data_IF_170068869520
#
_entry.id   IF_170068869520
#
_cell.length_a   1.000
_cell.length_b   1.000
_cell.length_c   1.000
_cell.angle_alpha   90.00
_cell.angle_beta   90.00
_cell.angle_gamma   90.00
#
_symmetry.space_group_name_H-M   'P 1'
#
loop_
_entity.id
_entity.type
_entity.pdbx_description
1 polymer ?
#
# COMPACT_ATOMS: atom_id res chain seq x y z
N UNK A 1 4.07 20.73 -24.73
CA UNK A 1 2.77 21.24 -23.76
C UNK A 1 1.80 20.56 -23.32
N UNK A 2 0.04 20.37 -24.27
CA UNK A 2 -0.86 19.70 -24.52
C UNK A 2 -0.47 17.62 -24.91
N UNK A 3 0.72 17.46 -25.22
CA UNK A 3 1.32 15.82 -25.33
C UNK A 3 2.34 15.73 -24.09
N UNK A 4 2.75 16.15 -23.65
CA UNK A 4 3.77 16.27 -22.27
C UNK A 4 3.06 15.75 -21.15
N UNK A 5 1.83 16.73 -20.98
CA UNK A 5 1.09 16.46 -20.08
C UNK A 5 0.07 14.93 -19.88
N UNK A 6 -0.50 14.96 -20.99
CA UNK A 6 -0.87 13.90 -21.16
C UNK A 6 -0.07 12.49 -21.14
N UNK A 7 0.89 12.92 -21.29
CA UNK A 7 2.05 11.48 -21.17
C UNK A 7 2.02 11.58 -19.60
N UNK A 8 2.55 12.73 -18.85
CA UNK A 8 2.80 12.71 -17.36
C UNK A 8 1.35 11.92 -16.95
N UNK A 9 0.07 12.53 -16.82
CA UNK A 9 -1.17 11.84 -16.81
C UNK A 9 -1.31 10.13 -16.67
N UNK A 10 -1.37 10.06 -18.08
CA UNK A 10 -0.62 8.72 -18.23
C UNK A 10 0.09 7.76 -17.72
N UNK A 11 1.28 7.94 -17.54
CA UNK A 11 2.37 7.68 -16.89
C UNK A 11 2.35 7.62 -15.11
N UNK A 12 1.37 8.26 -15.03
CA UNK A 12 0.96 8.52 -13.28
C UNK A 12 -0.13 7.19 -12.97
N UNK A 13 -1.24 7.07 -14.21
CA UNK A 13 -2.26 6.17 -14.03
C UNK A 13 -1.63 5.42 -14.66
N UNK A 14 -0.90 4.86 -14.36
CA UNK A 14 -0.23 3.54 -15.46
C UNK A 14 0.77 2.74 -13.83
N UNK A 15 1.26 3.63 -13.43
CA UNK A 15 2.09 3.80 -12.24
C UNK A 15 1.24 2.75 -11.21
N UNK A 16 0.00 3.90 -10.43
CA UNK A 16 -0.99 3.73 -9.31
C UNK A 16 -1.41 2.33 -9.95
N UNK A 17 -1.78 1.49 -10.88
CA UNK A 17 -2.34 0.96 -11.52
C UNK A 17 -1.50 -0.38 -11.08
N UNK A 18 -0.41 -0.61 -11.74
CA UNK A 18 0.70 -1.68 -11.78
C UNK A 18 1.55 -1.76 -10.18
N UNK A 19 1.23 -0.63 -9.26
CA UNK A 19 1.52 -0.64 -7.77
C UNK A 19 0.56 -1.53 -7.31
N UNK A 20 -0.75 -0.73 -7.45
CA UNK A 20 -2.07 -1.43 -6.86
C UNK A 20 -2.23 -3.27 -7.26
N UNK A 21 -1.70 -3.50 -8.56
CA UNK A 21 -1.92 -5.02 -8.87
C UNK A 21 -0.44 -5.60 -7.81
N UNK A 22 0.25 -5.12 -7.57
CA UNK A 22 1.65 -5.73 -7.05
C UNK A 22 1.21 -5.74 -5.78
N UNK A 23 0.37 -4.90 -5.22
CA UNK A 23 0.34 -4.72 -3.48
C UNK A 23 -0.84 -5.88 -3.60
N UNK A 24 -1.81 -5.64 -4.07
CA UNK A 24 -2.71 -7.19 -4.46
C UNK A 24 -2.31 -8.38 -4.24
N UNK A 25 -1.48 -8.35 -5.22
CA UNK A 25 -0.49 -9.61 -4.73
C UNK A 25 0.11 -10.58 -4.03
N UNK A 26 0.50 -9.25 -3.30
CA UNK A 26 1.43 -9.69 -1.44
C UNK A 26 0.21 -10.07 -0.93
N UNK A 27 -0.60 -8.80 -0.69
CA UNK A 27 -2.01 -9.45 0.09
C UNK A 27 -2.69 -10.97 -0.08
N UNK A 28 -3.02 -11.06 -1.68
CA UNK A 28 -3.68 -12.36 -1.57
C UNK A 28 -2.33 -13.62 -1.49
N UNK A 29 -1.10 -13.56 -1.09
CA UNK A 29 0.02 -14.42 -0.90
C UNK A 29 -0.08 -14.40 0.48
N UNK A 30 -0.35 -13.15 1.61
CA UNK A 30 -0.28 -13.39 2.90
C UNK A 30 -1.05 -14.12 2.79
N UNK A 31 -2.66 -13.89 2.52
CA UNK A 31 -4.13 -14.46 3.00
C UNK A 31 -3.83 -15.93 2.68
N UNK A 32 -3.46 -16.69 1.82
CA UNK A 32 -3.14 -17.45 1.19
C UNK A 32 -2.20 -19.07 2.39
N UNK A 33 -1.51 -17.96 2.91
CA UNK A 33 -0.60 -18.34 3.80
C UNK A 33 -0.27 -18.04 5.21
N UNK A 34 -1.39 -17.39 5.46
CA UNK A 34 -1.35 -17.03 6.96
C UNK A 34 -1.72 -17.79 8.02
N UNK A 35 -1.76 -18.85 7.81
CA UNK A 35 -1.75 -20.31 8.63
C UNK A 35 -0.87 -21.04 9.14
N UNK A 36 0.01 -20.82 8.02
CA UNK A 36 1.24 -21.40 7.80
C UNK A 36 2.81 -20.64 8.28
N UNK A 37 2.34 -19.59 8.30
CA UNK A 37 3.74 -18.76 8.99
C UNK A 37 3.78 -18.88 10.49
N UNK A 38 5.20 -18.68 10.83
CA UNK A 38 5.55 -18.53 12.11
C UNK A 38 5.38 -17.23 12.57
N UNK A 39 5.72 -16.80 14.07
CA UNK A 39 5.93 -15.65 14.25
C UNK A 39 6.71 -15.11 13.92
N UNK A 40 7.55 -15.57 13.50
CA UNK A 40 9.30 -14.85 13.38
C UNK A 40 8.90 -14.41 11.93
N UNK A 41 8.41 -15.54 10.91
CA UNK A 41 8.29 -14.92 9.37
C UNK A 41 7.05 -13.84 9.22
N UNK A 42 6.11 -13.52 10.10
CA UNK A 42 4.94 -12.88 10.53
C UNK A 42 5.61 -11.45 10.70
N UNK A 43 6.53 -11.43 11.37
CA UNK A 43 7.80 -10.66 12.09
C UNK A 43 8.06 -9.46 10.95
N UNK A 44 8.90 -10.44 10.03
CA UNK A 44 9.64 -9.91 9.17
C UNK A 44 8.80 -9.75 8.02
N UNK A 45 7.66 -10.38 7.81
CA UNK A 45 6.93 -9.22 6.96
C UNK A 45 6.49 -7.82 7.45
N UNK A 46 6.12 -8.09 8.25
CA UNK A 46 5.49 -6.73 9.07
C UNK A 46 6.41 -5.58 8.90
N UNK A 47 7.41 -5.82 9.17
CA UNK A 47 8.47 -4.83 9.61
C UNK A 47 8.75 -5.00 7.76
N UNK A 48 9.13 -5.58 6.42
CA UNK A 48 8.97 -5.13 5.38
C UNK A 48 8.20 -4.79 4.71
N UNK A 49 6.59 -4.67 5.17
CA UNK A 49 5.98 -3.70 4.71
C UNK A 49 5.70 -2.18 5.13
N UNK A 50 6.51 -1.84 6.26
CA UNK A 50 6.22 -0.86 6.50
C UNK A 50 6.34 0.17 5.62
N UNK A 51 8.03 0.43 5.52
CA UNK A 51 8.47 1.39 4.18
C UNK A 51 7.16 1.56 2.97
N UNK A 52 6.73 1.01 3.02
CA UNK A 52 5.42 0.67 1.72
C UNK A 52 4.33 1.63 2.14
N UNK A 53 3.83 1.82 3.19
CA UNK A 53 2.90 2.65 3.41
C UNK A 53 3.31 4.39 3.41
N UNK A 54 4.80 4.53 4.04
CA UNK A 54 5.26 5.53 3.88
C UNK A 54 5.59 5.82 2.43
N UNK A 55 5.73 5.10 1.24
CA UNK A 55 5.72 5.47 0.22
C UNK A 55 4.53 5.65 -0.56
N UNK A 56 3.50 5.42 -0.53
CA UNK A 56 2.22 5.08 -1.00
C UNK A 56 1.60 6.48 -0.36
N UNK A 57 1.79 7.07 1.02
CA UNK A 57 1.29 8.70 1.56
C UNK A 57 2.26 9.53 0.43
N UNK A 58 3.52 9.33 0.32
CA UNK A 58 4.33 10.35 0.18
C UNK A 58 3.71 10.39 -1.71
N UNK A 59 3.62 9.19 -1.81
CA UNK A 59 3.02 9.49 -3.95
C UNK A 59 1.55 9.55 -3.68
N UNK A 60 0.89 9.73 -3.10
CA UNK A 60 -0.11 10.24 -3.26
C UNK A 60 -0.50 11.98 -3.17
N UNK A 61 0.44 12.24 -2.29
CA UNK A 61 0.55 13.59 -2.01
C UNK A 61 1.20 14.42 -3.14
N UNK A 62 2.16 14.28 -3.47
CA UNK A 62 2.65 14.48 -4.76
C UNK A 62 1.76 14.58 -5.65
N UNK A 63 0.71 13.42 -6.09
CA UNK A 63 0.00 13.16 -7.16
C UNK A 63 -1.38 14.70 -7.05
N UNK A 64 -1.66 14.89 -5.74
CA UNK A 64 -2.41 15.99 -5.00
C UNK A 64 -1.27 17.31 -5.22
N UNK A 65 -0.52 17.32 -4.97
CA UNK A 65 0.08 18.91 -5.13
C UNK A 65 0.88 18.72 -6.67
N UNK A 66 0.46 18.02 -7.75
CA UNK A 66 0.87 18.38 -8.84
C UNK A 66 -0.62 18.48 -9.51
N UNK A 67 -1.59 18.57 -8.70
CA UNK A 67 -3.02 18.89 -9.24
C UNK A 67 -3.41 17.43 -10.25
N UNK A 68 -3.23 16.42 -10.43
CA UNK A 68 -3.40 14.97 -10.82
C UNK A 68 -4.39 14.72 -10.15
N UNK A 69 -4.95 14.68 -8.78
CA UNK A 69 -6.01 14.21 -8.18
C UNK A 69 -6.93 13.82 -9.31
N UNK A 70 -8.16 14.82 -10.15
CA UNK A 70 -8.87 14.42 -10.66
C UNK A 70 -8.81 13.40 -11.89
N UNK A 71 -7.64 13.99 -12.74
CA UNK A 71 -6.91 13.19 -13.52
C UNK A 71 -6.78 11.40 -13.50
N UNK A 72 -6.18 11.10 -12.06
CA UNK A 72 -6.27 10.06 -11.73
C UNK A 72 -6.86 9.41 -10.67
N UNK A 73 -7.64 9.76 -10.57
CA UNK A 73 -9.14 9.70 -9.55
C UNK A 73 -9.23 8.05 -8.94
N UNK A 74 -9.51 7.55 -10.43
CA UNK A 74 -9.90 6.17 -10.20
C UNK A 74 -8.88 4.95 -10.02
N UNK A 75 -7.50 5.66 -10.93
CA UNK A 75 -6.42 4.86 -10.45
C UNK A 75 -6.01 5.15 -8.87
N UNK A 76 -5.81 6.45 -8.55
CA UNK A 76 -5.73 6.47 -7.44
C UNK A 76 -6.91 6.47 -5.79
N UNK A 77 -7.81 6.04 -6.50
CA UNK A 77 -8.88 5.13 -5.32
C UNK A 77 -8.52 3.67 -5.27
N UNK A 78 -8.38 2.93 -6.30
CA UNK A 78 -7.62 1.61 -6.11
C UNK A 78 -6.47 1.56 -5.74
N UNK A 79 -5.47 2.41 -5.88
CA UNK A 79 -4.05 2.51 -5.08
C UNK A 79 -4.42 2.29 -3.75
N UNK A 80 -5.14 3.24 -3.22
CA UNK A 80 -4.92 3.57 -1.77
C UNK A 80 -6.18 2.54 -1.17
N UNK A 81 -7.02 1.80 -1.96
CA UNK A 81 -7.87 0.96 -1.59
C UNK A 81 -6.85 -0.22 -0.86
N UNK A 82 -6.24 -0.48 -2.34
CA UNK A 82 -5.26 -1.74 -2.06
C UNK A 82 -4.04 -1.85 -1.13
N UNK A 83 -3.69 0.04 -0.57
CA UNK A 83 -2.70 0.10 0.21
C UNK A 83 -3.65 -0.10 1.96
N UNK A 84 -5.25 0.19 2.29
CA UNK A 84 -5.45 -0.07 3.11
C UNK A 84 -6.32 -1.37 3.87
N UNK A 85 -5.99 -2.43 2.39
CA UNK A 85 -6.07 -3.81 2.63
C UNK A 85 -4.95 -4.52 2.87
N UNK A 86 -4.05 -3.84 2.38
CA UNK A 86 -2.67 -4.26 2.68
C UNK A 86 -2.52 -3.89 4.50
N UNK A 87 -2.89 -2.54 5.10
CA UNK A 87 -2.05 -2.09 6.29
C UNK A 87 -3.58 -3.17 6.72
N UNK A 88 -4.91 -3.67 6.78
CA UNK A 88 -5.59 -4.46 7.32
C UNK A 88 -4.83 -6.08 7.52
N UNK A 89 -4.58 -6.74 6.57
CA UNK A 89 -3.41 -7.80 6.54
C UNK A 89 -2.75 -7.79 7.44
N UNK A 90 -1.67 -6.76 7.36
CA UNK A 90 -0.62 -6.28 8.40
C UNK A 90 -0.62 -6.56 9.74
N UNK A 91 -1.86 -5.71 10.06
CA UNK A 91 -2.49 -5.55 11.62
C UNK A 91 -2.66 -6.82 11.87
N UNK A 92 -3.12 -7.82 11.21
CA UNK A 92 -3.53 -9.09 11.47
C UNK A 92 -2.31 -9.87 12.16
N UNK A 93 -1.47 -9.82 10.66
CA UNK A 93 -0.33 -10.52 11.19
C UNK A 93 0.35 -10.43 12.49
N UNK A 94 0.26 -9.31 13.03
CA UNK A 94 1.11 -8.27 14.12
C UNK A 94 0.01 -8.70 15.03
N UNK A 95 -0.80 -8.65 15.19
CA UNK A 95 -2.08 -9.55 15.89
C UNK A 95 -2.16 -10.78 16.67
N UNK A 96 -2.02 -11.33 15.57
CA UNK A 96 -2.80 -13.24 15.76
C UNK A 96 -1.54 -13.88 15.16
N UNK A 97 -0.20 -12.94 14.86
CA UNK A 97 1.35 -14.08 14.61
C UNK A 97 2.08 -13.59 15.54
N UNK A 98 2.47 -12.11 15.55
CA UNK A 98 3.49 -11.85 16.31
C UNK A 98 3.28 -11.46 17.32
N UNK A 99 2.17 -11.55 18.33
CA UNK A 99 1.16 -11.07 19.22
C UNK A 99 2.06 -9.84 19.87
N UNK A 100 1.70 -8.96 19.14
CA UNK A 100 1.99 -7.86 19.40
C UNK A 100 0.92 -6.83 19.85
N UNK A 101 0.82 -6.59 21.06
CA UNK A 101 0.15 -5.59 21.72
C UNK A 101 0.04 -4.11 21.05
N UNK A 102 0.68 -4.18 20.42
CA UNK A 102 0.86 -2.19 19.97
C UNK A 102 0.10 -2.50 18.74
N UNK A 103 -0.77 -2.03 18.36
CA UNK A 103 -1.33 -1.83 17.82
C UNK A 103 -0.83 -1.07 16.47
N UNK A 104 -0.08 -1.23 15.28
CA UNK A 104 0.58 -0.31 14.60
C UNK A 104 -0.20 0.90 14.07
N UNK A 105 -0.96 1.22 14.20
CA UNK A 105 -1.56 2.08 14.41
C UNK A 105 -0.95 3.79 14.64
N UNK A 106 -0.57 2.90 16.21
CA UNK A 106 0.25 4.45 16.98
C UNK A 106 2.10 4.26 16.48
N UNK A 107 2.49 3.29 15.38
CA UNK A 107 3.97 3.50 14.69
C UNK A 107 3.61 4.21 13.50
N UNK A 108 2.26 4.15 13.10
CA UNK A 108 1.98 5.40 11.96
C UNK A 108 1.63 6.58 12.43
N UNK A 109 1.47 7.14 13.67
CA UNK A 109 1.02 7.86 13.93
C UNK A 109 2.18 9.02 14.86
N UNK A 110 3.59 8.78 13.86
CA UNK A 110 4.50 9.81 13.80
C UNK A 110 4.43 11.05 13.20
#
# INVERSE_FOLDING_TARGET
MRNEHLVIILNVRKGLSNIAELIRGIIDDIEKNFNSYTSEMAKDIVTGIFPIFKGAEKSTTLIIDADLKNEASTQLEMFNNEINDLREITNDLSRYKVGSVEDYNTLFND
#
